data_IF_815455296854
#
_entry.id   IF_815455296854
#
_cell.length_a   1.000
_cell.length_b   1.000
_cell.length_c   1.000
_cell.angle_alpha   90.00
_cell.angle_beta   90.00
_cell.angle_gamma   90.00
#
_symmetry.space_group_name_H-M   'P 1'
#
loop_
_entity.id
_entity.type
_entity.pdbx_description
1 polymer ?
#
# COMPACT_ATOMS: atom_id res chain seq x y z
N UNK A 1 -8.26 -67.31 -13.44
CA UNK A 1 -8.88 -66.42 -12.08
C UNK A 1 -7.74 -65.70 -11.73
N UNK A 2 -6.62 -66.70 -11.63
CA UNK A 2 -5.27 -66.27 -10.60
C UNK A 2 -4.61 -64.72 -11.61
N UNK A 3 -4.51 -64.59 -13.10
CA UNK A 3 -4.06 -63.50 -13.96
C UNK A 3 -4.96 -62.75 -14.03
N UNK A 4 -6.22 -62.77 -13.45
CA UNK A 4 -7.47 -61.59 -13.39
C UNK A 4 -6.86 -61.00 -12.28
N UNK A 5 -6.76 -61.66 -10.97
CA UNK A 5 -6.62 -60.97 -9.76
C UNK A 5 -5.74 -60.24 -9.42
N UNK A 6 -4.27 -60.64 -10.54
CA UNK A 6 -3.05 -59.91 -10.42
C UNK A 6 -2.89 -58.96 -11.25
N UNK A 7 -3.83 -58.59 -11.86
CA UNK A 7 -4.47 -56.84 -12.92
C UNK A 7 -4.81 -56.32 -12.16
N UNK A 8 -5.67 -56.66 -11.33
CA UNK A 8 -6.83 -55.86 -10.54
C UNK A 8 -5.64 -55.64 -9.36
N UNK A 9 -4.75 -56.52 -8.96
CA UNK A 9 -4.02 -55.82 -7.78
C UNK A 9 -2.43 -54.59 -8.50
N UNK A 10 -2.65 -54.52 -9.99
CA UNK A 10 -1.31 -53.86 -10.36
C UNK A 10 -1.83 -52.32 -10.35
N UNK A 11 -3.46 -52.49 -10.84
CA UNK A 11 -4.00 -51.21 -11.12
C UNK A 11 -4.53 -50.45 -10.09
N UNK A 12 -4.20 -51.07 -8.69
CA UNK A 12 -4.85 -50.47 -7.42
C UNK A 12 -3.48 -49.80 -7.03
N UNK A 13 -2.33 -50.43 -7.65
CA UNK A 13 -0.78 -49.65 -7.09
C UNK A 13 -1.09 -48.46 -7.84
N UNK A 14 -1.12 -48.21 -9.00
CA UNK A 14 -1.47 -47.01 -9.56
C UNK A 14 -2.24 -45.96 -9.79
N UNK A 15 -3.15 -46.11 -9.01
CA UNK A 15 -3.95 -44.95 -8.53
C UNK A 15 -3.26 -43.94 -8.34
N UNK A 16 -2.69 -42.38 -8.45
CA UNK A 16 -2.50 -41.59 -7.88
C UNK A 16 -3.20 -40.95 -6.84
N UNK A 17 -2.82 -41.35 -5.72
CA UNK A 17 -3.57 -40.45 -4.56
C UNK A 17 -3.16 -39.01 -4.93
N UNK A 18 -4.51 -38.87 -4.83
CA UNK A 18 -4.27 -37.29 -4.48
C UNK A 18 -4.65 -36.59 -3.25
N UNK A 19 -3.95 -36.38 -3.02
CA UNK A 19 -3.61 -35.76 -1.93
C UNK A 19 -4.12 -34.17 -1.97
N UNK A 20 -5.20 -34.56 -1.39
CA UNK A 20 -6.45 -33.01 -1.49
C UNK A 20 -4.90 -32.23 0.10
N UNK A 21 -4.32 -30.94 -0.62
CA UNK A 21 -4.32 -30.36 1.16
C UNK A 21 -5.51 -29.90 2.10
N UNK A 22 -5.00 -30.43 3.64
CA UNK A 22 -6.16 -30.45 3.95
C UNK A 22 -6.39 -29.17 4.28
N UNK A 23 -7.75 -28.96 4.75
CA UNK A 23 -8.34 -27.56 5.13
C UNK A 23 -7.56 -26.99 6.02
N UNK A 24 -7.39 -25.56 6.02
CA UNK A 24 -6.73 -24.86 6.73
C UNK A 24 -7.36 -23.60 7.92
N UNK A 25 -8.63 -23.83 6.71
CA UNK A 25 -9.74 -22.55 7.64
C UNK A 25 -11.13 -22.67 6.40
N UNK A 26 -12.02 -22.32 6.38
CA UNK A 26 -13.01 -21.97 5.93
C UNK A 26 -13.64 -20.44 5.78
N UNK A 27 -14.37 -19.96 4.68
CA UNK A 27 -15.53 -18.96 4.47
C UNK A 27 -16.27 -19.04 5.41
N UNK A 28 -16.20 -18.28 6.55
CA UNK A 28 -17.50 -18.16 7.51
C UNK A 28 -18.74 -16.99 7.24
N UNK A 29 -18.11 -15.97 6.77
CA UNK A 29 -18.34 -14.50 6.27
C UNK A 29 -18.51 -14.03 4.62
N UNK A 30 -19.96 -13.88 4.03
CA UNK A 30 -19.47 -13.51 2.63
C UNK A 30 -20.58 -13.15 2.07
N UNK A 31 -20.48 -11.60 1.31
CA UNK A 31 -21.29 -10.83 1.10
C UNK A 31 -20.81 -10.35 -0.29
N UNK A 32 -21.92 -9.86 -1.31
CA UNK A 32 -21.86 -9.64 -2.85
C UNK A 32 -20.37 -10.30 -3.26
N UNK A 33 -19.87 -10.17 -4.20
CA UNK A 33 -18.96 -10.61 -5.18
C UNK A 33 -17.84 -11.17 -4.49
N UNK A 34 -17.70 -12.99 -4.44
CA UNK A 34 -16.03 -13.17 -4.26
C UNK A 34 -15.95 -14.34 -4.89
N UNK A 35 -14.38 -14.55 -5.48
CA UNK A 35 -14.43 -15.77 -5.94
C UNK A 35 -12.81 -16.08 -5.47
N UNK A 36 -12.59 -17.47 -5.99
CA UNK A 36 -11.19 -18.19 -5.22
C UNK A 36 -10.75 -19.13 -6.64
N UNK A 37 -9.44 -19.27 -6.68
CA UNK A 37 -8.89 -20.15 -7.21
C UNK A 37 -7.82 -21.00 -6.41
N UNK A 38 -7.62 -22.24 -6.76
CA UNK A 38 -7.25 -23.29 -5.84
C UNK A 38 -5.66 -22.77 -6.06
N UNK A 39 -4.85 -22.22 -7.21
CA UNK A 39 -3.29 -22.16 -7.09
C UNK A 39 -3.52 -21.15 -7.76
N UNK A 40 -1.93 -20.63 -7.87
CA UNK A 40 -1.56 -19.65 -8.98
C UNK A 40 -1.70 -19.77 -10.68
N UNK A 41 -1.72 -19.40 -11.60
CA UNK A 41 -2.08 -19.84 -12.59
C UNK A 41 -3.69 -20.77 -13.23
N UNK A 42 -4.62 -20.96 -12.15
CA UNK A 42 -5.85 -21.27 -12.34
C UNK A 42 -6.98 -20.04 -12.47
N UNK A 43 -7.94 -20.23 -13.02
CA UNK A 43 -8.91 -19.49 -13.24
C UNK A 43 -9.92 -19.23 -11.78
N UNK A 44 -10.33 -17.76 -11.69
CA UNK A 44 -11.11 -17.55 -10.68
C UNK A 44 -12.30 -18.15 -10.48
N UNK A 45 -13.06 -18.63 -10.07
CA UNK A 45 -14.48 -19.66 -9.77
C UNK A 45 -15.16 -18.56 -8.72
N UNK A 46 -16.50 -18.27 -8.51
CA UNK A 46 -16.99 -18.30 -7.54
C UNK A 46 -17.04 -19.02 -6.55
N UNK A 47 -17.28 -18.69 -5.27
CA UNK A 47 -16.89 -18.55 -3.64
C UNK A 47 -17.91 -18.62 -3.23
N UNK A 48 -18.68 -19.74 -1.67
CA UNK A 48 -19.69 -19.97 -1.30
C UNK A 48 -19.12 -19.68 0.09
N UNK A 49 -20.20 -19.02 1.07
CA UNK A 49 -20.41 -19.10 2.63
C UNK A 49 -20.01 -20.71 2.90
N UNK A 50 -19.18 -20.71 3.80
CA UNK A 50 -18.94 -22.17 4.02
C UNK A 50 -17.99 -22.91 3.44
N UNK A 51 -17.10 -22.63 1.96
CA UNK A 51 -16.14 -23.32 1.74
C UNK A 51 -15.13 -23.70 2.37
N UNK A 52 -14.48 -24.43 2.43
CA UNK A 52 -12.86 -24.72 2.91
C UNK A 52 -11.89 -24.12 2.24
N UNK A 53 -11.21 -23.92 2.86
CA UNK A 53 -10.00 -23.12 2.51
C UNK A 53 -8.47 -23.84 2.33
N UNK A 54 -7.63 -24.13 1.34
CA UNK A 54 -7.01 -24.84 1.63
C UNK A 54 -5.30 -24.27 1.45
N UNK A 55 -3.85 -24.11 2.01
CA UNK A 55 -3.00 -23.84 1.43
C UNK A 55 -2.67 -23.34 -0.02
N UNK A 56 -2.31 -22.30 -0.84
CA UNK A 56 -1.73 -22.39 -1.86
C UNK A 56 -3.30 -21.49 -2.45
N UNK A 57 -4.45 -21.57 -1.94
CA UNK A 57 -5.65 -20.94 -2.43
C UNK A 57 -5.59 -19.45 -1.85
N UNK A 58 -6.14 -18.39 -3.22
CA UNK A 58 -6.43 -17.25 -3.68
C UNK A 58 -8.07 -16.75 -3.58
N UNK A 59 -8.37 -15.71 -2.37
CA UNK A 59 -9.82 -15.62 -2.55
C UNK A 59 -9.51 -13.96 -2.80
N UNK A 60 -10.68 -13.29 -3.70
CA UNK A 60 -10.81 -12.67 -4.39
C UNK A 60 -12.22 -11.82 -4.18
N UNK A 61 -12.64 -10.45 -3.83
CA UNK A 61 -13.43 -9.80 -3.42
C UNK A 61 -13.70 -8.64 -4.75
N UNK A 62 -14.54 -8.75 -4.99
CA UNK A 62 -15.55 -7.75 -5.96
C UNK A 62 -15.34 -6.09 -5.58
N UNK A 63 -16.27 -5.55 -6.08
CA UNK A 63 -16.32 -3.44 -5.74
C UNK A 63 -17.29 -3.57 -4.61
N UNK A 64 -18.17 -4.26 -4.05
CA UNK A 64 -19.15 -4.77 -3.46
C UNK A 64 -19.06 -6.48 -2.83
N UNK A 65 -18.24 -6.99 -2.75
CA UNK A 65 -17.05 -8.14 -2.19
C UNK A 65 -16.94 -7.76 -0.53
N UNK A 66 -17.38 -8.66 0.38
CA UNK A 66 -16.83 -8.93 1.30
C UNK A 66 -16.41 -10.25 2.10
N UNK A 67 -15.52 -10.84 2.29
CA UNK A 67 -15.40 -12.10 2.87
C UNK A 67 -14.37 -12.03 3.83
N UNK A 68 -15.16 -12.88 5.26
CA UNK A 68 -14.44 -13.35 6.61
C UNK A 68 -14.10 -14.91 6.25
N UNK A 69 -12.45 -15.11 6.43
CA UNK A 69 -11.78 -16.22 6.69
C UNK A 69 -11.64 -16.75 7.92
N UNK A 70 -12.28 -17.92 8.41
CA UNK A 70 -11.69 -18.00 9.93
C UNK A 70 -10.88 -19.28 9.83
N UNK A 71 -9.88 -19.34 10.48
CA UNK A 71 -8.90 -20.29 10.18
C UNK A 71 -8.43 -21.69 10.85
N UNK A 72 -8.38 -22.39 11.25
CA UNK A 72 -8.55 -23.68 12.30
C UNK A 72 -7.83 -23.46 13.46
N UNK A 73 -7.05 -22.23 13.89
CA UNK A 73 -6.71 -21.52 15.20
C UNK A 73 -7.68 -20.80 15.68
N UNK A 74 -9.01 -20.61 14.92
CA UNK A 74 -10.03 -19.34 15.52
C UNK A 74 -9.19 -17.89 14.97
N UNK A 75 -7.83 -17.83 13.98
CA UNK A 75 -7.50 -16.24 13.91
C UNK A 75 -8.48 -16.17 12.59
N UNK A 76 -9.20 -14.66 12.53
CA UNK A 76 -9.70 -14.37 11.52
C UNK A 76 -9.20 -13.48 10.79
N UNK A 77 -9.37 -13.44 9.22
CA UNK A 77 -8.64 -12.65 8.40
C UNK A 77 -10.32 -11.95 7.41
N UNK A 78 -10.47 -10.47 7.79
CA UNK A 78 -11.47 -10.01 6.84
C UNK A 78 -11.16 -9.57 6.23
N UNK A 79 -11.78 -9.59 4.52
CA UNK A 79 -11.31 -8.88 3.81
C UNK A 79 -12.22 -7.85 3.11
N UNK A 80 -11.80 -6.65 2.90
CA UNK A 80 -13.22 -6.12 1.97
C UNK A 80 -13.30 -5.69 0.78
N UNK A 81 -13.94 -4.97 0.23
CA UNK A 81 -14.17 -4.86 -1.41
C UNK A 81 -12.53 -5.03 -2.01
N UNK A 82 -12.79 -4.77 -3.23
CA UNK A 82 -11.01 -5.16 -4.23
C UNK A 82 -10.16 -5.36 -3.63
N UNK A 83 -10.27 -6.95 -3.06
CA UNK A 83 -8.91 -7.26 -2.33
C UNK A 83 -8.78 -8.56 -3.30
N UNK A 84 -7.43 -9.04 -3.12
CA UNK A 84 -6.77 -10.29 -3.34
C UNK A 84 -5.58 -10.82 -2.45
N UNK A 85 -6.32 -12.16 -2.10
CA UNK A 85 -5.68 -12.42 -0.69
C UNK A 85 -5.37 -13.83 -0.80
N UNK A 86 -3.92 -14.35 -0.65
CA UNK A 86 -3.36 -15.48 -0.66
C UNK A 86 -3.01 -16.57 0.70
N UNK A 87 -3.43 -17.54 1.28
CA UNK A 87 -2.97 -18.23 1.96
C UNK A 87 -1.95 -19.07 1.61
N UNK A 88 -0.82 -19.23 1.83
CA UNK A 88 0.60 -19.35 1.12
C UNK A 88 0.46 -20.17 2.08
N UNK A 89 0.95 -20.31 3.25
CA UNK A 89 0.71 -21.52 3.93
C UNK A 89 0.36 -21.47 5.48
N UNK A 90 0.06 -22.40 6.08
CA UNK A 90 -0.61 -22.64 7.74
C UNK A 90 -0.33 -23.92 7.90
N UNK A 91 0.49 -23.78 9.44
CA UNK A 91 0.89 -25.15 10.11
C UNK A 91 0.54 -24.81 11.45
N UNK A 92 -0.63 -25.75 11.79
CA UNK A 92 -1.26 -25.86 12.90
C UNK A 92 -0.80 -27.05 13.46
N UNK A 93 -0.10 -27.37 14.95
CA UNK A 93 -0.07 -28.22 15.64
C UNK A 93 -0.46 -27.59 17.49
N UNK A 94 -0.15 -28.75 18.53
CA UNK A 94 -0.71 -28.68 19.57
C UNK A 94 0.70 -27.82 20.12
N UNK A 95 1.79 -27.64 19.44
CA UNK A 95 3.40 -26.90 19.88
C UNK A 95 3.65 -26.06 18.93
N UNK A 96 2.96 -26.18 17.97
CA UNK A 96 3.19 -25.02 16.87
C UNK A 96 2.57 -24.70 15.96
N UNK A 97 2.44 -23.25 15.66
CA UNK A 97 1.51 -22.14 14.31
C UNK A 97 2.49 -21.37 13.61
N UNK A 98 2.96 -22.09 12.65
CA UNK A 98 3.11 -21.25 11.32
C UNK A 98 2.26 -20.90 10.59
N UNK A 99 2.28 -19.24 9.68
CA UNK A 99 1.10 -19.09 8.39
C UNK A 99 2.43 -17.76 8.07
N UNK A 100 2.34 -18.09 6.79
CA UNK A 100 2.14 -16.85 6.14
C UNK A 100 0.99 -16.88 4.92
N UNK A 101 0.69 -15.52 4.80
CA UNK A 101 -0.58 -14.80 3.91
C UNK A 101 0.21 -13.89 2.84
N UNK A 102 -0.87 -13.78 1.83
CA UNK A 102 -0.15 -12.94 0.79
C UNK A 102 -1.14 -11.48 0.60
N UNK A 103 -1.08 -10.69 1.13
CA UNK A 103 -2.13 -9.24 0.62
C UNK A 103 -1.68 -9.18 -0.50
N UNK A 104 -1.95 -9.43 -2.27
CA UNK A 104 -1.47 -8.66 -3.57
C UNK A 104 -2.35 -7.31 -3.72
N UNK A 105 -3.25 -7.06 -2.94
CA UNK A 105 -3.93 -5.62 -2.96
C UNK A 105 -5.05 -5.57 -2.54
N UNK A 106 -5.48 -4.39 -1.97
CA UNK A 106 -7.08 -4.60 -0.87
C UNK A 106 -6.45 -3.68 0.55
N UNK A 107 -7.64 -4.53 1.03
CA UNK A 107 -7.86 -4.20 2.40
C UNK A 107 -8.62 -5.15 3.42
N UNK A 108 -7.29 -5.66 4.51
CA UNK A 108 -6.95 -6.52 5.56
C UNK A 108 -7.38 -6.16 6.68
N UNK A 109 -8.44 -6.90 7.84
CA UNK A 109 -8.62 -6.73 8.93
C UNK A 109 -7.98 -8.04 9.54
N UNK A 110 -6.81 -8.06 10.63
CA UNK A 110 -5.98 -9.66 10.65
C UNK A 110 -6.51 -9.48 11.98
N UNK A 111 -7.35 -10.80 12.58
CA UNK A 111 -7.46 -10.40 14.16
C UNK A 111 -6.58 -12.48 14.58
N UNK A 112 -5.55 -11.74 14.87
CA UNK A 112 -5.21 -13.43 15.54
C UNK A 112 -4.88 -13.75 16.66
N UNK A 113 -5.19 -14.85 17.03
CA UNK A 113 -5.67 -15.19 18.55
C UNK A 113 -4.37 -15.24 19.19
N UNK A 114 -4.04 -15.03 20.39
CA UNK A 114 -2.94 -15.50 21.21
C UNK A 114 -2.51 -17.28 21.17
N UNK A 115 -1.21 -17.52 20.53
CA UNK A 115 -1.01 -18.90 20.95
C UNK A 115 -0.11 -19.24 22.07
N UNK A 116 -0.66 -20.50 22.62
CA UNK A 116 0.06 -20.32 23.95
C UNK A 116 1.24 -21.93 23.81
N UNK A 117 1.17 -22.17 22.40
CA UNK A 117 2.23 -23.48 22.03
C UNK A 117 3.62 -22.37 22.11
N UNK A 118 4.40 -23.37 21.91
CA UNK A 118 6.18 -22.93 22.20
C UNK A 118 6.69 -22.27 20.96
N UNK A 119 6.23 -22.42 19.84
CA UNK A 119 6.58 -21.84 18.44
C UNK A 119 5.12 -21.18 18.06
N UNK A 120 5.46 -20.08 17.36
CA UNK A 120 4.38 -18.94 16.67
C UNK A 120 4.73 -17.93 16.00
N UNK A 121 4.81 -17.99 14.54
CA UNK A 121 4.92 -17.25 13.95
C UNK A 121 4.33 -16.90 12.89
N UNK A 122 2.87 -16.01 12.38
CA UNK A 122 2.15 -15.26 11.80
C UNK A 122 3.12 -13.96 10.56
N UNK A 123 2.77 -14.34 9.42
CA UNK A 123 3.14 -13.05 9.08
C UNK A 123 2.17 -12.77 7.59
N UNK A 124 1.71 -11.38 7.73
CA UNK A 124 0.95 -10.83 6.08
C UNK A 124 1.91 -10.34 5.54
N UNK A 125 2.45 -10.51 4.01
CA UNK A 125 3.21 -9.80 3.20
C UNK A 125 2.38 -8.95 1.76
N UNK A 126 2.89 -8.49 1.60
CA UNK A 126 2.55 -7.99 0.08
C UNK A 126 3.69 -7.60 -0.29
N UNK A 127 3.89 -6.90 -1.54
CA UNK A 127 4.94 -6.74 -2.91
C UNK A 127 6.07 -6.13 -2.23
N UNK A 128 5.53 -5.62 -0.96
CA UNK A 128 6.81 -4.53 -0.74
C UNK A 128 6.53 -4.23 1.22
N UNK A 129 6.06 -5.12 1.72
CA UNK A 129 5.87 -5.21 3.31
C UNK A 129 6.04 -6.15 3.49
N UNK A 130 6.26 -6.96 4.78
CA UNK A 130 6.34 -7.97 5.80
C UNK A 130 5.55 -7.65 7.47
N UNK A 131 4.37 -8.12 7.43
CA UNK A 131 4.21 -7.46 9.15
C UNK A 131 4.05 -8.86 9.38
N UNK A 132 4.85 -8.67 10.63
CA UNK A 132 5.14 -10.12 12.09
C UNK A 132 3.84 -10.51 12.96
N UNK A 133 3.10 -11.14 12.85
CA UNK A 133 2.40 -11.32 14.10
C UNK A 133 2.64 -11.78 15.15
N UNK A 134 2.14 -11.74 16.36
CA UNK A 134 2.26 -11.91 17.48
C UNK A 134 0.99 -12.19 18.90
N UNK A 135 -0.42 -12.52 18.27
CA UNK A 135 -1.34 -12.62 18.56
C UNK A 135 -1.68 -10.76 19.18
N UNK A 136 -2.74 -10.28 18.23
CA UNK A 136 -2.57 -8.93 17.80
C UNK A 136 -4.09 -9.11 17.25
N UNK A 137 -4.54 -7.91 16.88
CA UNK A 137 -5.34 -7.01 15.56
C UNK A 137 -4.97 -6.03 15.25
N UNK A 138 -4.81 -5.89 13.92
CA UNK A 138 -4.55 -4.62 13.26
C UNK A 138 -5.38 -4.73 11.48
N UNK A 139 -5.09 -3.44 11.03
CA UNK A 139 -5.57 -3.40 9.75
C UNK A 139 -4.34 -3.00 8.33
N UNK A 140 -4.62 -3.89 7.61
CA UNK A 140 -3.73 -3.62 6.40
C UNK A 140 -4.36 -2.95 5.06
N UNK A 141 -4.01 -2.11 4.54
CA UNK A 141 -3.94 -1.60 3.01
C UNK A 141 -2.86 -1.99 2.27
N UNK A 142 -2.60 -2.29 1.45
CA UNK A 142 -1.97 -2.83 0.39
C UNK A 142 -2.47 -2.02 -1.00
N UNK A 143 -1.97 -1.17 -1.84
CA UNK A 143 -2.19 -0.22 -2.91
C UNK A 143 -1.10 -0.33 -3.90
N UNK A 144 -0.76 -0.78 -5.00
CA UNK A 144 -0.29 -0.61 -5.84
C UNK A 144 1.47 -1.27 -4.94
N UNK A 145 2.36 -0.22 -4.78
CA UNK A 145 3.40 -0.29 -4.10
C UNK A 145 3.22 0.10 -2.42
N UNK A 146 2.91 0.45 -2.17
CA UNK A 146 2.49 1.23 -1.00
C UNK A 146 1.63 0.59 -0.20
N UNK A 147 1.90 0.60 1.45
CA UNK A 147 1.90 -0.56 2.21
C UNK A 147 0.64 0.89 3.10
N UNK A 148 0.04 0.90 4.07
CA UNK A 148 -0.87 1.48 4.79
C UNK A 148 -1.37 0.27 6.36
N UNK A 149 -0.89 0.47 7.34
CA UNK A 149 -1.34 0.03 9.06
C UNK A 149 -1.79 0.42 9.64
N UNK A 150 -2.79 -0.22 10.30
CA UNK A 150 -3.23 0.94 11.82
C UNK A 150 -3.40 -0.38 12.65
N UNK A 151 -2.36 -0.07 14.03
CA UNK A 151 -2.58 -1.05 15.43
C UNK A 151 -4.16 -0.74 15.93
N UNK A 152 -4.72 -2.06 16.29
CA UNK A 152 -6.06 -2.18 16.87
C UNK A 152 -5.09 -2.80 18.86
N UNK A 153 -5.09 -3.70 18.68
CA UNK A 153 -4.49 -4.42 19.59
C UNK A 153 -2.99 -5.31 19.43
N UNK A 154 -2.20 -5.06 20.67
CA UNK A 154 -1.11 -5.89 20.55
C UNK A 154 0.05 -5.35 20.10
N UNK A 155 0.87 -6.02 19.22
CA UNK A 155 1.82 -5.50 18.53
C UNK A 155 2.64 -6.12 17.32
N UNK A 156 2.56 -5.49 16.34
CA UNK A 156 3.35 -5.90 15.02
C UNK A 156 4.45 -5.77 14.76
N UNK A 157 5.14 -6.37 14.31
CA UNK A 157 6.36 -5.58 13.53
C UNK A 157 6.47 -5.80 12.17
N UNK A 158 6.17 -4.32 11.30
CA UNK A 158 6.68 -4.27 10.03
C UNK A 158 7.90 -3.70 9.66
N UNK A 159 7.68 -4.19 8.38
CA UNK A 159 9.65 -4.48 7.80
C UNK A 159 9.09 -3.80 6.31
N UNK A 160 10.27 -3.68 5.82
CA UNK A 160 10.32 -3.94 4.06
C UNK A 160 10.55 -5.56 3.30
N UNK A 161 11.41 -5.79 4.13
CA UNK A 161 12.42 -7.40 3.50
C UNK A 161 12.18 -8.32 4.61
N UNK A 162 11.21 -8.26 5.31
CA UNK A 162 11.49 -9.22 6.78
C UNK A 162 12.44 -9.69 7.56
N UNK A 163 13.46 -8.50 7.34
CA UNK A 163 14.87 -8.35 7.89
C UNK A 163 15.40 -7.49 8.33
N UNK A 164 15.22 -6.58 7.99
CA UNK A 164 15.65 -4.98 8.48
C UNK A 164 14.76 -4.27 8.34
N UNK A 165 15.06 -2.85 9.61
CA UNK A 165 14.22 -1.81 9.58
C UNK A 165 12.62 -2.25 10.15
N UNK A 166 12.71 -2.77 11.46
CA UNK A 166 11.46 -3.12 12.05
C UNK A 166 11.17 -1.79 12.82
N UNK A 167 9.55 -1.57 12.29
CA UNK A 167 8.88 -0.90 12.99
C UNK A 167 8.01 -1.14 13.52
N UNK A 168 7.52 -1.15 15.12
CA UNK A 168 6.36 -1.07 16.21
C UNK A 168 5.61 -0.78 15.73
N UNK A 169 4.35 -1.38 15.13
CA UNK A 169 2.82 -1.46 15.10
C UNK A 169 2.14 -1.82 16.43
N UNK A 170 1.92 -0.85 17.13
CA UNK A 170 0.82 -0.88 18.17
C UNK A 170 -0.62 -0.24 18.50
N UNK A 171 -1.21 -0.45 19.35
CA UNK A 171 -2.63 0.05 19.36
C UNK A 171 -2.03 1.84 19.12
N UNK A 172 -3.39 2.40 18.41
CA UNK A 172 -3.78 3.32 18.13
C UNK A 172 -2.33 4.05 17.68
N UNK A 173 -1.52 3.48 16.80
CA UNK A 173 -0.45 3.74 15.42
C UNK A 173 -1.13 3.78 14.16
N UNK A 174 0.14 4.54 13.80
CA UNK A 174 0.10 4.44 12.36
C UNK A 174 1.39 4.02 11.63
N UNK A 175 1.42 2.71 10.46
CA UNK A 175 3.22 3.11 9.82
C UNK A 175 2.46 2.67 8.65
N UNK A 176 3.54 3.20 7.68
CA UNK A 176 3.34 2.74 6.30
C UNK A 176 4.83 2.95 6.02
N UNK A 177 4.66 2.18 4.44
CA UNK A 177 6.02 1.83 3.72
C UNK A 177 5.64 2.11 2.06
N UNK A 178 6.59 1.93 1.39
CA UNK A 178 6.56 1.94 0.20
C UNK A 178 7.61 1.15 -0.78
N UNK A 179 7.64 0.63 -2.44
CA UNK A 179 8.93 -0.06 -2.35
C UNK A 179 10.19 0.40 -2.59
N UNK A 180 10.76 -0.26 -1.71
CA UNK A 180 12.71 -0.39 -1.47
C UNK A 180 12.90 0.81 -0.29
N UNK A 181 11.74 1.07 0.44
CA UNK A 181 11.99 1.79 1.21
C UNK A 181 11.19 1.23 2.89
N UNK A 182 12.19 1.75 3.55
CA UNK A 182 12.04 0.85 5.44
C UNK A 182 10.81 1.51 5.76
N UNK A 183 9.98 0.95 6.64
CA UNK A 183 8.82 1.55 7.01
C UNK A 183 9.14 3.06 7.93
N UNK A 184 8.35 4.07 7.66
CA UNK A 184 8.12 5.21 8.89
C UNK A 184 8.00 4.94 10.05
N UNK A 185 8.66 5.49 10.67
CA UNK A 185 8.46 5.64 12.42
C UNK A 185 6.73 5.28 12.67
N UNK A 186 6.78 4.59 13.63
CA UNK A 186 5.27 4.83 13.92
C UNK A 186 4.65 6.34 14.61
N UNK A 187 3.49 6.56 14.02
CA UNK A 187 2.60 7.80 14.36
C UNK A 187 1.20 7.98 14.99
N UNK A 188 1.29 8.41 16.05
CA UNK A 188 -0.18 7.70 16.64
C UNK A 188 -1.22 8.80 16.07
N UNK A 189 -2.50 7.73 16.26
CA UNK A 189 -3.73 8.56 15.31
C UNK A 189 -4.35 8.36 16.70
N UNK A 190 -4.60 10.21 16.82
CA UNK A 190 -5.24 10.85 17.31
C UNK A 190 -7.12 11.19 17.23
N UNK A 191 -7.68 11.23 17.88
CA UNK A 191 -9.24 11.60 17.65
C UNK A 191 -9.11 12.83 17.00
N UNK A 192 -10.02 13.33 15.64
CA UNK A 192 -9.88 14.15 15.12
C UNK A 192 -9.58 14.38 14.14
N UNK A 193 -8.35 13.88 13.85
CA UNK A 193 -6.86 13.34 12.96
C UNK A 193 -7.70 12.73 11.70
N UNK A 194 -6.79 13.07 10.89
CA UNK A 194 -7.09 12.76 9.37
C UNK A 194 -6.77 11.33 9.36
N UNK A 195 -5.56 10.56 9.53
CA UNK A 195 -5.42 9.73 10.27
C UNK A 195 -6.70 8.82 10.78
N UNK A 196 -7.12 9.50 12.10
CA UNK A 196 -8.43 8.94 12.74
C UNK A 196 -9.65 8.91 11.93
N UNK A 197 -9.99 9.53 10.81
CA UNK A 197 -11.09 9.52 10.23
C UNK A 197 -10.61 7.94 9.23
N UNK A 198 -9.38 8.19 8.71
CA UNK A 198 -8.92 6.55 7.96
C UNK A 198 -9.28 5.60 8.64
N UNK A 199 -8.88 5.72 9.71
CA UNK A 199 -9.11 4.50 10.33
C UNK A 199 -10.71 3.96 10.59
N UNK A 200 -11.15 4.64 11.35
CA UNK A 200 -12.45 4.40 11.33
C UNK A 200 -13.04 4.32 10.24
N UNK A 201 -12.82 4.82 9.00
CA UNK A 201 -13.65 4.50 7.70
C UNK A 201 -12.81 2.48 7.57
N UNK A 202 -11.49 2.56 7.66
CA UNK A 202 -11.35 1.53 7.16
C UNK A 202 -12.19 0.23 8.57
N UNK A 203 -11.61 0.74 9.75
CA UNK A 203 -12.92 -0.31 10.47
C UNK A 203 -14.27 -0.71 10.54
N UNK A 204 -14.92 0.43 9.54
CA UNK A 204 -16.43 -0.09 9.42
C UNK A 204 -16.05 -0.87 8.11
N UNK A 205 -15.47 -0.71 6.56
CA UNK A 205 -15.50 -1.53 5.77
C UNK A 205 -14.88 -2.99 6.17
N UNK A 206 -14.35 -3.14 7.35
CA UNK A 206 -13.52 -4.67 8.01
C UNK A 206 -14.25 -5.06 8.89
N UNK A 207 -15.44 -4.80 9.34
CA UNK A 207 -15.94 -4.67 10.60
C UNK A 207 -16.85 -6.42 10.32
N UNK A 208 -17.50 -6.80 11.22
CA UNK A 208 -18.13 -8.44 11.59
C UNK A 208 -19.10 -8.46 10.76
N UNK A 209 -19.83 -7.16 10.15
CA UNK A 209 -20.84 -7.18 9.19
C UNK A 209 -20.57 -5.85 8.21
N UNK A 210 -20.92 -6.22 6.73
CA UNK A 210 -19.93 -5.04 5.84
C UNK A 210 -20.85 -3.74 5.90
N UNK A 211 -20.25 -2.98 5.61
CA UNK A 211 -21.06 -1.57 5.23
C UNK A 211 -22.12 -1.50 4.09
N UNK A 212 -23.56 -0.81 4.32
CA UNK A 212 -24.13 -1.24 3.58
C UNK A 212 -23.87 -0.37 2.46
N UNK A 213 -22.82 0.88 2.62
CA UNK A 213 -22.68 1.52 1.62
C UNK A 213 -20.82 1.06 1.18
N UNK A 214 -19.85 0.83 0.06
CA UNK A 214 -19.10 1.17 0.10
C UNK A 214 -18.33 1.91 -0.74
N UNK A 215 -19.21 3.80 -0.58
CA UNK A 215 -18.75 5.02 -1.08
C UNK A 215 -17.61 5.55 -0.27
N UNK A 216 -17.17 4.70 0.89
CA UNK A 216 -16.19 5.64 1.45
C UNK A 216 -14.65 4.91 1.55
N UNK A 217 -14.78 3.49 0.71
CA UNK A 217 -13.54 2.61 1.10
C UNK A 217 -12.13 3.33 0.42
N UNK A 218 -12.66 4.11 -0.91
CA UNK A 218 -11.69 4.63 -1.67
C UNK A 218 -10.68 5.77 -0.75
N UNK A 219 -11.75 6.76 0.17
CA UNK A 219 -11.39 7.47 0.42
C UNK A 219 -10.04 7.41 1.53
N UNK A 220 -9.95 5.88 2.25
CA UNK A 220 -8.74 5.95 2.85
C UNK A 220 -7.37 6.30 2.54
N UNK A 221 -7.20 5.77 0.54
CA UNK A 221 -5.92 6.12 0.30
C UNK A 221 -5.59 7.73 -0.18
N UNK A 222 -7.10 8.26 -0.01
CA UNK A 222 -6.60 9.74 -0.40
C UNK A 222 -6.34 10.65 0.96
N UNK A 223 -6.94 10.13 1.58
CA UNK A 223 -7.04 10.89 3.36
C UNK A 223 -5.22 10.61 3.80
N UNK A 224 -4.61 9.00 3.28
CA UNK A 224 -3.15 8.93 3.80
C UNK A 224 -2.58 9.72 2.88
N UNK A 225 -2.71 9.84 1.65
CA UNK A 225 -2.11 10.37 0.66
C UNK A 225 -1.91 12.16 1.33
N UNK A 226 -3.02 12.67 1.44
CA UNK A 226 -3.05 13.90 1.57
C UNK A 226 -2.44 14.26 2.97
N UNK A 227 -2.65 13.77 3.99
CA UNK A 227 -2.00 13.12 5.31
C UNK A 227 -0.29 13.21 5.30
N UNK A 228 -0.03 12.32 4.24
CA UNK A 228 1.60 12.46 3.74
C UNK A 228 1.74 14.04 3.67
N UNK A 229 1.51 14.61 2.19
CA UNK A 229 1.78 15.75 2.26
C UNK A 229 1.88 16.63 3.23
N UNK A 230 0.98 16.96 4.04
CA UNK A 230 1.18 17.76 5.38
C UNK A 230 2.46 17.48 5.87
N UNK A 231 2.25 16.00 6.47
CA UNK A 231 3.62 15.49 7.30
C UNK A 231 4.81 15.63 6.79
N UNK A 232 5.52 15.65 5.32
CA UNK A 232 6.54 15.85 4.40
C UNK A 232 6.85 17.22 4.78
N UNK A 233 5.80 18.27 4.76
CA UNK A 233 6.25 19.76 4.67
C UNK A 233 6.40 19.77 6.23
N UNK A 234 6.61 19.19 7.43
CA UNK A 234 6.52 19.18 8.79
C UNK A 234 7.92 18.33 9.05
N UNK A 235 8.14 17.26 8.31
CA UNK A 235 9.37 16.37 8.55
C UNK A 235 10.65 17.56 7.89
N UNK A 236 10.19 18.04 6.25
CA UNK A 236 11.36 18.95 5.62
C UNK A 236 11.45 20.67 6.83
N UNK A 237 10.31 20.89 7.24
CA UNK A 237 10.79 22.30 8.32
C UNK A 237 11.30 21.43 9.60
N UNK A 238 11.28 20.51 9.81
CA UNK A 238 12.06 19.76 11.08
C UNK A 238 13.73 19.52 10.77
N UNK A 239 13.79 19.43 9.36
CA UNK A 239 15.34 19.25 8.70
C UNK A 239 15.51 17.43 8.15
N UNK A 240 14.24 16.49 8.30
CA UNK A 240 14.52 15.32 8.04
C UNK A 240 13.71 15.59 6.39
N UNK A 241 14.88 15.64 5.49
CA UNK A 241 14.33 15.69 3.90
C UNK A 241 14.40 14.53 3.85
N UNK A 242 15.05 13.80 4.36
CA UNK A 242 15.47 11.76 3.43
C UNK A 242 13.37 11.69 3.62
N UNK A 243 12.90 11.49 5.58
CA UNK A 243 11.60 10.96 5.91
C UNK A 243 10.85 12.04 4.69
N UNK A 244 10.86 13.24 4.62
CA UNK A 244 9.97 13.73 3.85
C UNK A 244 9.68 13.59 2.43
N UNK A 245 10.91 13.27 2.03
CA UNK A 245 10.73 12.62 0.46
C UNK A 245 10.30 11.19 0.49
N UNK A 246 10.58 10.91 2.02
CA UNK A 246 9.69 9.05 1.46
C UNK A 246 8.63 9.08 1.77
N UNK A 247 7.82 10.09 2.19
CA UNK A 247 6.50 10.42 2.59
C UNK A 247 5.54 10.64 1.74
N UNK A 248 6.13 12.12 0.88
CA UNK A 248 5.80 12.07 -0.63
C UNK A 248 5.80 10.98 -1.54
N UNK A 249 6.73 10.06 -1.35
CA UNK A 249 6.86 9.14 -2.58
C UNK A 249 5.76 7.92 -2.41
N UNK A 250 5.56 7.63 -0.95
CA UNK A 250 3.78 6.85 -0.69
C UNK A 250 2.93 7.62 -0.65
N UNK A 251 2.89 9.03 -0.46
CA UNK A 251 1.26 9.70 -1.42
C UNK A 251 1.31 9.40 -2.99
N UNK A 252 2.74 9.24 -3.05
CA UNK A 252 2.62 9.30 -5.02
C UNK A 252 1.83 7.69 -5.21
N UNK A 253 2.23 7.15 -4.29
CA UNK A 253 2.50 5.62 -4.54
C UNK A 253 0.77 5.04 -4.23
N UNK A 254 0.35 5.55 -3.35
CA UNK A 254 -1.42 5.19 -2.48
C UNK A 254 -1.81 5.89 -3.62
N UNK A 255 -2.76 6.63 -4.26
CA UNK A 255 -3.33 7.70 -5.00
C UNK A 255 -2.83 8.00 -6.62
N UNK A 256 -4.03 7.74 -7.03
CA UNK A 256 -4.31 8.65 -8.22
C UNK A 256 -4.67 9.58 -8.64
N UNK A 257 -4.90 10.11 -7.88
CA UNK A 257 -6.06 11.90 -8.01
C UNK A 257 -4.75 12.77 -7.97
N UNK A 258 -4.89 12.92 -8.61
CA UNK A 258 -3.63 14.07 -10.28
C UNK A 258 -3.26 15.43 -8.92
N UNK A 259 -4.40 16.06 -8.61
CA UNK A 259 -4.09 17.04 -7.65
C UNK A 259 -3.24 16.78 -6.41
N UNK A 260 -3.20 15.68 -6.06
CA UNK A 260 -2.65 15.34 -4.99
C UNK A 260 -1.50 14.51 -5.47
N UNK A 261 -1.00 14.32 -6.80
CA UNK A 261 0.32 13.76 -7.19
C UNK A 261 1.14 14.82 -7.47
N UNK A 262 0.54 15.79 -7.74
CA UNK A 262 1.00 16.61 -8.91
C UNK A 262 2.27 17.77 -7.44
N UNK A 263 0.80 17.91 -6.05
CA UNK A 263 1.43 18.49 -4.78
C UNK A 263 2.94 17.46 -4.33
N UNK A 264 2.76 16.00 -4.62
CA UNK A 264 3.66 15.13 -4.03
C UNK A 264 4.74 15.64 -4.87
N UNK A 265 4.90 16.03 -6.11
CA UNK A 265 6.10 16.20 -7.06
C UNK A 265 6.69 17.73 -6.82
N UNK A 266 5.18 18.48 -6.36
CA UNK A 266 5.98 20.27 -6.28
C UNK A 266 6.63 19.81 -4.97
N UNK A 267 6.18 19.37 -3.96
CA UNK A 267 6.87 19.54 -2.51
C UNK A 267 8.14 18.47 -2.74
N UNK A 268 8.57 17.55 -3.60
CA UNK A 268 9.72 16.84 -3.56
C UNK A 268 10.61 17.54 -4.28
N UNK A 269 10.59 18.35 -5.23
CA UNK A 269 11.00 19.16 -5.94
C UNK A 269 11.58 20.38 -4.78
N UNK A 270 10.74 20.57 -4.53
CA UNK A 270 11.15 21.83 -3.21
C UNK A 270 12.08 21.61 -2.37
N UNK A 271 11.87 20.21 -1.90
CA UNK A 271 12.81 19.28 -0.73
C UNK A 271 14.56 19.81 -1.31
N UNK A 272 14.39 18.82 -2.95
CA UNK A 272 15.78 18.93 -3.88
C UNK A 272 16.59 20.35 -3.78
N UNK A 273 15.35 21.21 -4.42
CA UNK A 273 16.02 22.29 -4.34
C UNK A 273 16.50 23.13 -3.28
N UNK A 274 15.81 23.48 -2.50
CA UNK A 274 16.27 24.01 -1.52
C UNK A 274 17.23 23.53 0.08
N UNK A 275 17.06 22.14 -0.08
CA UNK A 275 17.23 21.71 1.32
C UNK A 275 18.83 20.68 0.88
N UNK A 276 18.60 20.10 -0.28
CA UNK A 276 19.59 18.75 -0.72
C UNK A 276 20.66 19.25 -1.78
N UNK A 277 20.16 20.15 -2.40
CA UNK A 277 21.13 21.16 -3.05
C UNK A 277 21.38 19.96 -4.34
N UNK A 278 20.06 19.42 -5.28
CA UNK A 278 20.14 18.62 -6.07
C UNK A 278 19.09 19.23 -7.29
N UNK A 279 19.48 19.88 -7.89
CA UNK A 279 18.66 20.44 -8.92
C UNK A 279 18.61 19.47 -9.61
N UNK A 280 19.16 18.74 -10.57
CA UNK A 280 18.79 17.58 -11.36
C UNK A 280 17.34 16.82 -10.98
N UNK A 281 17.95 16.54 -9.68
CA UNK A 281 16.17 15.60 -8.90
C UNK A 281 14.73 16.78 -9.00
N UNK A 282 15.11 17.80 -8.72
CA UNK A 282 13.89 19.04 -8.42
C UNK A 282 13.60 19.19 -9.67
N UNK A 283 14.65 19.48 -11.05
CA UNK A 283 13.95 19.55 -12.16
C UNK A 283 13.61 18.88 -12.50
N UNK A 284 13.47 17.22 -12.13
CA UNK A 284 13.06 16.22 -12.70
C UNK A 284 11.72 16.28 -12.29
N UNK A 285 11.43 16.27 -10.81
CA UNK A 285 9.49 16.46 -10.21
C UNK A 285 8.97 17.85 -10.71
N UNK A 286 9.56 18.57 -11.43
CA UNK A 286 8.71 20.12 -12.02
C UNK A 286 8.48 19.50 -13.33
N UNK A 287 9.40 18.98 -14.02
CA UNK A 287 9.34 18.52 -15.44
C UNK A 287 8.01 17.07 -15.34
N UNK A 288 7.94 16.34 -14.46
CA UNK A 288 6.69 15.53 -14.15
C UNK A 288 5.46 15.94 -13.88
N UNK A 289 5.41 17.54 -13.31
CA UNK A 289 4.32 18.06 -13.45
C UNK A 289 3.76 18.81 -14.80
N UNK A 290 5.04 18.93 -15.18
CA UNK A 290 4.36 20.17 -16.63
C UNK A 290 3.66 18.90 -17.61
N UNK A 291 4.59 17.60 -17.40
CA UNK A 291 4.33 16.21 -18.78
C UNK A 291 2.98 16.17 -18.19
N UNK A 292 2.45 15.28 -16.98
CA UNK A 292 1.31 14.64 -16.40
C UNK A 292 0.14 15.27 -16.05
N UNK A 293 0.34 16.36 -15.82
CA UNK A 293 -0.56 17.20 -14.96
C UNK A 293 -0.07 18.92 -15.63
N UNK A 294 -0.25 19.14 -16.81
CA UNK A 294 -0.46 20.43 -17.23
C UNK A 294 -1.59 21.76 -17.32
N UNK A 295 -2.62 20.99 -16.95
CA UNK A 295 -3.63 21.56 -16.68
C UNK A 295 -4.39 21.90 -15.42
N UNK A 296 -3.12 21.53 -13.98
CA UNK A 296 -3.54 21.87 -12.61
C UNK A 296 -2.45 23.16 -12.16
N UNK A 297 -3.10 23.64 -11.08
CA UNK A 297 -2.56 25.30 -10.96
C UNK A 297 -0.80 24.41 -10.48
N UNK A 298 -0.60 24.13 -10.48
CA UNK A 298 0.71 23.42 -10.11
C UNK A 298 1.63 23.83 -11.45
N UNK A 299 1.09 23.59 -12.15
CA UNK A 299 2.00 23.55 -13.69
C UNK A 299 2.34 25.10 -13.56
N UNK A 300 1.72 25.56 -13.29
CA UNK A 300 2.19 27.24 -13.40
C UNK A 300 3.40 27.34 -12.49
N UNK A 301 3.66 26.71 -11.01
CA UNK A 301 4.60 26.94 -10.32
C UNK A 301 5.80 26.20 -10.64
N UNK A 302 5.49 24.90 -11.38
CA UNK A 302 6.35 23.86 -11.77
C UNK A 302 7.45 24.25 -13.20
N UNK A 303 6.42 25.06 -13.88
CA UNK A 303 7.46 25.92 -14.92
C UNK A 303 8.36 26.74 -14.71
N UNK A 304 7.80 27.64 -14.04
CA UNK A 304 8.58 28.63 -12.86
C UNK A 304 9.85 28.20 -12.28
N UNK A 305 9.51 27.29 -11.84
CA UNK A 305 10.70 26.51 -11.22
C UNK A 305 11.42 25.21 -11.94
N UNK A 306 11.12 24.81 -12.47
CA UNK A 306 12.06 24.55 -13.35
C UNK A 306 12.86 25.71 -13.97
N UNK A 307 12.21 26.92 -14.70
CA UNK A 307 13.45 27.39 -15.23
C UNK A 307 13.94 28.33 -14.14
N UNK A 308 13.78 28.43 -13.29
CA UNK A 308 15.23 28.86 -11.96
C UNK A 308 15.78 28.07 -11.99
N UNK A 309 15.75 26.96 -12.07
CA UNK A 309 16.46 25.33 -11.74
C UNK A 309 17.29 25.54 -12.83
N UNK A 310 17.05 25.39 -14.00
CA UNK A 310 17.78 24.93 -15.07
C UNK A 310 19.11 26.48 -15.30
N UNK A 311 18.50 27.68 -14.93
CA UNK A 311 19.32 28.81 -14.68
C UNK A 311 20.56 27.86 -13.58
N UNK A 312 20.14 27.93 -12.61
CA UNK A 312 21.20 27.35 -11.47
C UNK A 312 22.16 26.61 -11.67
N UNK A 313 21.92 25.47 -12.89
CA UNK A 313 22.03 24.90 -13.33
C UNK A 313 23.53 25.19 -14.66
N UNK A 314 23.12 26.62 -15.10
CA UNK A 314 23.27 26.72 -16.19
C UNK A 314 23.20 26.72 -17.04
N UNK A 315 22.16 26.16 -17.77
CA UNK A 315 21.25 25.74 -18.97
C UNK A 315 20.97 26.91 -19.57
N UNK A 316 21.48 28.07 -19.71
CA UNK A 316 20.86 29.62 -19.67
C UNK A 316 20.50 29.00 -21.27
N UNK A 317 20.50 28.62 -22.13
CA UNK A 317 19.49 28.66 -23.33
C UNK A 317 18.06 28.24 -23.08
N UNK A 318 18.00 26.79 -22.16
CA UNK A 318 17.16 26.06 -21.46
C UNK A 318 16.00 26.90 -21.10
N UNK A 319 16.71 27.71 -19.91
CA UNK A 319 16.35 28.72 -18.93
C UNK A 319 15.50 29.83 -19.42
N UNK A 320 15.92 30.33 -20.47
CA UNK A 320 15.06 31.37 -21.10
C UNK A 320 13.99 30.95 -22.03
N UNK A 321 14.00 29.64 -22.89
CA UNK A 321 12.95 29.27 -22.98
C UNK A 321 12.22 28.92 -22.16
N UNK A 322 12.52 28.44 -21.11
CA UNK A 322 11.05 28.00 -20.39
C UNK A 322 10.39 29.16 -19.14
N UNK A 323 11.20 30.44 -19.09
CA UNK A 323 10.74 31.75 -18.62
C UNK A 323 10.11 32.53 -19.95
N UNK A 324 9.84 32.53 -20.92
CA UNK A 324 9.73 33.33 -22.21
C UNK A 324 8.18 32.04 -22.17
N UNK A 325 8.33 31.07 -21.89
CA UNK A 325 6.87 29.56 -21.87
C UNK A 325 5.97 30.35 -20.92
N UNK A 326 6.73 30.75 -19.83
CA UNK A 326 6.33 31.02 -18.85
C UNK A 326 5.43 32.29 -18.48
N UNK A 327 6.21 33.11 -19.11
CA UNK A 327 5.49 34.89 -19.52
C UNK A 327 4.41 34.80 -20.68
N UNK A 328 3.99 33.84 -21.47
CA UNK A 328 3.26 33.55 -22.17
C UNK A 328 2.36 32.72 -21.97
N UNK A 329 2.36 31.59 -20.95
CA UNK A 329 1.42 30.97 -20.70
C UNK A 329 0.48 31.08 -19.19
N UNK A 330 1.32 31.86 -18.80
CA UNK A 330 0.88 32.75 -17.56
C UNK A 330 0.99 34.26 -17.41
N UNK A 331 0.60 34.97 -18.29
CA UNK A 331 0.67 36.84 -18.29
C UNK A 331 -0.21 36.93 -17.30
N UNK A 332 -0.82 36.38 -16.18
CA UNK A 332 -1.55 37.14 -15.04
C UNK A 332 -0.60 35.97 -13.83
N UNK A 333 0.59 35.23 -14.04
CA UNK A 333 0.98 34.50 -12.80
C UNK A 333 1.49 34.93 -11.70
N UNK A 334 1.61 34.37 -11.16
CA UNK A 334 2.23 34.68 -9.62
C UNK A 334 3.44 34.93 -9.35
N UNK A 335 4.33 34.22 -10.25
CA UNK A 335 5.92 34.76 -10.40
C UNK A 335 6.28 35.18 -11.90
N UNK A 336 4.92 36.74 -12.03
CA UNK A 336 5.52 37.23 -13.97
C UNK A 336 6.55 37.93 -13.43
N UNK A 337 6.49 38.76 -12.44
CA UNK A 337 7.67 40.11 -12.53
C UNK A 337 8.83 39.06 -11.87
N UNK A 338 8.99 38.25 -11.03
CA UNK A 338 10.13 37.31 -10.95
C UNK A 338 10.67 36.63 -12.37
N UNK A 339 9.92 36.18 -13.26
CA UNK A 339 10.36 35.83 -14.04
C UNK A 339 10.62 36.33 -15.49
N UNK A 340 10.45 38.29 -15.61
CA UNK A 340 10.99 38.47 -16.01
C UNK A 340 12.24 39.11 -15.86
N UNK A 341 12.28 39.66 -14.22
CA UNK A 341 13.81 40.02 -13.75
C UNK A 341 14.84 38.69 -14.05
N UNK A 342 14.28 37.46 -13.86
CA UNK A 342 15.51 36.61 -14.07
C UNK A 342 15.93 36.22 -15.51
N UNK A 343 14.72 36.45 -16.66
CA UNK A 343 15.10 36.37 -17.82
C UNK A 343 16.22 37.29 -18.32
N UNK A 344 16.00 38.39 -17.92
CA UNK A 344 16.79 39.30 -18.29
C UNK A 344 18.14 39.26 -17.61
N UNK A 345 18.35 38.55 -16.51
CA UNK A 345 19.64 38.25 -16.10
C UNK A 345 20.25 36.67 -16.28
N UNK A 346 19.83 36.53 -17.23
CA UNK A 346 20.40 35.77 -17.78
C UNK A 346 21.70 35.50 -19.10
N UNK A 347 22.83 35.36 -18.38
CA UNK A 347 23.72 35.39 -19.09
C UNK A 347 24.71 36.69 -19.16
N UNK A 348 23.95 36.73 -18.17
CA UNK A 348 25.67 39.06 -17.60
C UNK A 348 26.08 38.30 -16.77
#
# INVERSE_FOLDING_TARGET
MKKLLLILLVAAVFMPVLALAAPVGKITGLTGQAYMRVKAGVPYTPVAKGTAIATGTWIKTGPKGWVELTLNDKSTFTLANNTEFEVTSFLLTKNKREGTFNLAGGKLRASVVKFGGRQSGMTVKSGTAVAGIKGTEFLMLSQGQANVFFGNEGTVAVSGDGKSGQQPLTSATYVQNTRGLPPGEPVKVDQGTPLAEAKGIFDGVTAAEPPKEWTDSGKIVDICARWNINHGHYLADSGKYQEALNVFQIALDLTKVETVRADAHMERGAVYARFLSNPELALAEYLLVLEEYPKLPQAEFALFNAAQTLTEMGFNEQAKLRFEQYLKMYPQGTHRSNAETLLNGIGK
#
